data_IF_450808856495
#
_entry.id   IF_450808856495
#
_cell.length_a   1.000
_cell.length_b   1.000
_cell.length_c   1.000
_cell.angle_alpha   90.00
_cell.angle_beta   90.00
_cell.angle_gamma   90.00
#
_symmetry.space_group_name_H-M   'P 1'
#
loop_
_entity.id
_entity.type
_entity.pdbx_description
1 polymer ?
#
# COMPACT_ATOMS: atom_id res chain seq x y z
N UNK A 1 -6.52 -0.78 7.87
CA UNK A 1 -7.68 -0.09 9.19
C UNK A 1 -8.55 0.93 8.79
N UNK A 2 -9.16 1.19 9.49
CA UNK A 2 -10.55 2.21 8.76
C UNK A 2 -10.55 3.03 9.86
N UNK A 3 -10.98 4.53 9.80
CA UNK A 3 -10.87 5.11 10.88
C UNK A 3 -12.05 4.97 12.55
N UNK A 4 -13.37 4.32 11.97
CA UNK A 4 -14.13 4.12 13.04
C UNK A 4 -13.79 2.97 13.89
N UNK A 5 -12.53 1.71 13.34
CA UNK A 5 -12.84 0.77 14.10
C UNK A 5 -11.15 1.69 15.24
N UNK A 6 -10.27 2.23 14.54
CA UNK A 6 -9.46 3.28 14.95
C UNK A 6 -10.04 4.05 16.47
N UNK A 7 -11.62 4.71 16.22
CA UNK A 7 -11.90 5.22 17.05
C UNK A 7 -13.03 4.52 18.46
N UNK A 8 -13.37 3.28 17.64
CA UNK A 8 -13.74 2.41 18.85
C UNK A 8 -12.66 1.96 19.72
N UNK A 9 -11.89 1.41 19.24
CA UNK A 9 -10.38 0.96 19.84
C UNK A 9 -9.89 1.98 21.16
N UNK A 10 -9.81 3.23 20.54
CA UNK A 10 -9.72 4.20 21.66
C UNK A 10 -10.08 4.50 22.48
N UNK A 11 -11.71 4.41 22.06
CA UNK A 11 -12.69 4.64 23.54
C UNK A 11 -13.19 3.17 24.65
N UNK A 12 -12.87 2.40 24.07
CA UNK A 12 -12.79 1.06 24.77
C UNK A 12 -11.13 0.93 25.83
N UNK A 13 -9.65 1.85 25.33
CA UNK A 13 -9.14 1.66 26.20
C UNK A 13 -9.34 3.01 27.05
N UNK A 14 -10.24 4.20 26.96
CA UNK A 14 -10.66 5.39 27.57
C UNK A 14 -11.25 4.95 28.36
N UNK A 15 -12.25 4.33 28.24
CA UNK A 15 -13.29 3.72 29.10
C UNK A 15 -12.47 2.59 30.45
N UNK A 16 -11.10 1.65 30.15
CA UNK A 16 -10.25 0.72 30.59
C UNK A 16 -9.89 1.54 31.91
N UNK A 17 -9.37 2.92 30.98
CA UNK A 17 -8.40 3.92 31.86
C UNK A 17 -9.19 4.80 32.65
N UNK A 18 -10.34 5.10 33.17
CA UNK A 18 -11.00 5.55 33.77
C UNK A 18 -11.62 7.03 33.23
N UNK A 19 -11.65 7.36 31.83
CA UNK A 19 -12.05 8.51 31.52
C UNK A 19 -13.48 8.72 30.68
N UNK A 20 -14.10 9.28 31.58
CA UNK A 20 -15.59 8.81 30.96
C UNK A 20 -15.83 10.42 30.14
N UNK A 21 -15.28 11.27 29.68
CA UNK A 21 -15.60 12.22 28.89
C UNK A 21 -14.79 12.69 27.99
N UNK A 22 -13.32 11.38 27.30
CA UNK A 22 -13.21 11.71 25.93
C UNK A 22 -13.78 11.15 24.91
N UNK A 23 -14.13 11.48 23.81
CA UNK A 23 -14.37 11.04 22.88
C UNK A 23 -13.64 11.20 21.74
N UNK A 24 -13.85 10.03 20.54
CA UNK A 24 -13.00 9.68 19.61
C UNK A 24 -13.32 10.64 18.60
N UNK A 25 -13.69 12.02 17.99
CA UNK A 25 -14.68 12.32 17.26
C UNK A 25 -13.43 12.02 16.08
N UNK A 26 -14.04 12.75 14.94
CA UNK A 26 -13.61 12.87 13.57
C UNK A 26 -12.39 13.96 13.72
N UNK A 27 -12.75 14.92 14.73
CA UNK A 27 -11.63 16.13 14.69
C UNK A 27 -10.24 16.00 15.47
N UNK A 28 -10.58 14.82 16.69
CA UNK A 28 -10.02 14.49 17.23
C UNK A 28 -8.98 13.41 16.45
N UNK A 29 -9.48 12.70 15.70
CA UNK A 29 -8.67 11.50 15.16
C UNK A 29 -7.99 12.45 13.49
N UNK A 30 -8.18 13.16 13.20
CA UNK A 30 -7.90 14.17 12.03
C UNK A 30 -6.72 14.87 13.34
N UNK A 31 -6.32 15.37 13.82
CA UNK A 31 -5.59 15.95 14.91
C UNK A 31 -4.38 15.18 15.17
N UNK A 32 -4.82 14.00 16.22
CA UNK A 32 -4.33 12.98 16.18
C UNK A 32 -3.44 12.44 14.82
N UNK A 33 -3.84 12.00 13.98
CA UNK A 33 -3.29 12.13 12.62
C UNK A 33 -2.34 13.19 11.90
N UNK A 34 -2.49 14.40 12.53
CA UNK A 34 -1.80 15.15 11.74
C UNK A 34 -0.50 15.93 13.24
N UNK A 35 -0.76 15.66 14.39
CA UNK A 35 0.29 15.40 15.27
C UNK A 35 1.71 14.63 14.79
N UNK A 36 0.93 13.15 15.41
CA UNK A 36 2.29 12.33 14.86
C UNK A 36 2.11 11.79 13.22
N UNK A 37 2.06 13.14 12.41
CA UNK A 37 2.08 12.68 10.68
C UNK A 37 1.93 10.61 10.53
N UNK A 38 0.69 10.81 10.88
CA UNK A 38 0.08 10.03 10.59
C UNK A 38 -0.77 9.86 8.56
N UNK A 39 -0.35 9.35 8.08
CA UNK A 39 -1.04 9.36 6.56
C UNK A 39 -1.09 8.28 6.34
N UNK A 40 -2.75 8.33 5.32
CA UNK A 40 -3.16 7.23 4.46
C UNK A 40 -2.44 7.14 3.34
N UNK A 41 -1.43 6.34 3.40
CA UNK A 41 -0.45 5.51 2.25
C UNK A 41 -1.46 4.13 1.61
N UNK A 42 -1.27 4.64 -0.18
CA UNK A 42 -1.72 3.63 -0.75
C UNK A 42 -0.31 2.23 -0.74
N UNK A 43 -0.42 0.91 -0.21
CA UNK A 43 0.75 -0.02 -0.60
C UNK A 43 0.77 -0.06 -1.97
N UNK A 44 1.41 0.59 -2.52
CA UNK A 44 1.83 0.02 -4.07
C UNK A 44 2.49 -0.87 -4.07
N UNK A 45 2.66 -1.90 -5.25
CA UNK A 45 3.16 -3.47 -5.08
C UNK A 45 5.08 -2.98 -5.04
N UNK A 46 6.07 -3.87 -5.30
CA UNK A 46 6.83 -4.30 -5.30
C UNK A 46 7.82 -3.08 -6.44
N UNK A 47 8.62 -2.23 -5.72
CA UNK A 47 9.33 -1.30 -6.16
C UNK A 47 10.86 -2.11 -6.48
N UNK A 48 10.34 -2.91 -7.56
CA UNK A 48 11.26 -3.50 -8.07
C UNK A 48 12.32 -2.71 -9.19
N UNK A 49 13.34 -2.01 -8.54
CA UNK A 49 14.42 -1.42 -9.32
C UNK A 49 15.23 -2.78 -10.26
N UNK A 50 14.47 -2.32 -11.37
CA UNK A 50 15.58 -3.54 -12.60
C UNK A 50 16.62 -2.36 -12.61
N UNK A 51 17.89 -2.35 -13.06
CA UNK A 51 18.89 -2.39 -13.75
C UNK A 51 19.17 -1.65 -14.81
N UNK A 52 19.28 -0.44 -14.90
CA UNK A 52 18.67 0.17 -16.79
C UNK A 52 20.10 -0.71 -17.78
N UNK A 53 20.85 -1.20 -17.05
CA UNK A 53 21.69 -2.40 -17.89
C UNK A 53 21.07 -3.35 -18.61
N UNK A 54 20.28 -3.42 -17.12
CA UNK A 54 19.44 -4.82 -17.74
C UNK A 54 18.42 -4.27 -18.79
N UNK A 55 17.57 -3.32 -18.51
CA UNK A 55 16.65 -2.87 -19.39
C UNK A 55 17.20 -2.55 -20.92
N UNK A 56 18.24 -1.44 -20.93
CA UNK A 56 18.87 -1.18 -22.15
C UNK A 56 18.80 -2.80 -22.80
N UNK A 57 19.72 -3.86 -22.46
CA UNK A 57 19.63 -5.03 -23.24
C UNK A 57 18.15 -6.02 -23.42
N UNK A 58 17.39 -6.01 -22.72
CA UNK A 58 15.86 -6.33 -23.16
C UNK A 58 15.41 -5.47 -23.91
N UNK A 59 15.59 -4.11 -24.35
CA UNK A 59 15.20 -3.33 -25.56
C UNK A 59 16.05 -3.91 -27.10
N UNK A 60 16.83 -4.13 -27.18
CA UNK A 60 17.21 -5.13 -27.99
C UNK A 60 16.65 -6.48 -28.54
N UNK A 61 16.68 -7.34 -27.30
CA UNK A 61 16.09 -8.37 -27.48
C UNK A 61 15.18 -8.72 -27.54
N UNK A 62 14.09 -8.08 -27.30
CA UNK A 62 12.52 -7.99 -27.40
C UNK A 62 12.17 -8.31 -28.67
N UNK A 63 12.28 -7.27 -29.94
CA UNK A 63 12.41 -7.89 -31.13
C UNK A 63 12.33 -8.75 -31.93
N UNK A 64 13.52 -9.03 -31.44
CA UNK A 64 13.86 -10.54 -31.90
C UNK A 64 13.20 -11.73 -31.37
N UNK A 65 13.02 -11.90 -30.46
CA UNK A 65 11.76 -12.85 -29.70
C UNK A 65 10.69 -12.85 -30.31
N UNK A 66 9.90 -11.54 -30.34
CA UNK A 66 8.86 -11.59 -30.86
C UNK A 66 8.62 -11.14 -32.37
N UNK A 67 9.92 -11.81 -32.84
CA UNK A 67 9.31 -11.71 -34.62
C UNK A 67 9.02 -12.70 -34.89
N UNK A 68 7.77 -12.71 -36.13
CA UNK A 68 6.91 -13.48 -36.63
C UNK A 68 5.73 -13.65 -35.79
N UNK A 69 5.29 -13.03 -34.85
CA UNK A 69 4.28 -12.65 -33.83
C UNK A 69 3.45 -11.56 -34.46
N UNK A 70 2.38 -12.17 -34.41
CA UNK A 70 1.30 -10.24 -34.90
C UNK A 70 1.28 -9.69 -33.42
N UNK A 71 1.12 -8.24 -33.52
CA UNK A 71 1.36 -7.57 -32.13
C UNK A 71 -0.14 -8.07 -31.19
N UNK A 72 -0.70 -8.39 -31.60
CA UNK A 72 -2.38 -9.23 -30.98
C UNK A 72 -1.80 -10.40 -29.99
N UNK A 73 -0.72 -11.06 -30.36
CA UNK A 73 -0.66 -12.22 -29.67
C UNK A 73 0.29 -12.29 -28.73
N UNK A 74 0.92 -11.08 -28.81
CA UNK A 74 2.18 -10.85 -27.58
C UNK A 74 1.47 -9.91 -26.27
N UNK A 75 1.44 -11.05 -25.32
CA UNK A 75 1.14 -10.85 -23.95
C UNK A 75 2.17 -10.44 -23.00
N UNK A 76 2.30 -9.68 -22.14
CA UNK A 76 2.89 -9.64 -21.21
C UNK A 76 2.27 -10.44 -19.53
N UNK A 77 3.00 -11.60 -18.85
CA UNK A 77 2.39 -11.76 -17.69
C UNK A 77 3.60 -11.55 -16.74
N UNK A 78 3.32 -10.12 -16.12
CA UNK A 78 4.26 -9.75 -14.84
C UNK A 78 3.79 -10.63 -13.80
N UNK A 79 2.26 -10.66 -13.71
CA UNK A 79 2.02 -11.61 -11.76
C UNK A 79 1.12 -11.77 -12.20
N UNK A 80 1.00 -13.39 -11.46
CA UNK A 80 -0.30 -14.19 -10.96
C UNK A 80 0.01 -14.08 -9.61
N UNK A 81 -0.92 -13.70 -9.06
CA UNK A 81 -1.30 -13.26 -7.30
C UNK A 81 -2.46 -14.00 -6.81
N UNK A 82 -2.72 -14.86 -5.87
CA UNK A 82 -3.64 -15.43 -5.15
C UNK A 82 -3.71 -14.88 -3.53
N UNK A 83 -4.67 -13.59 -3.80
CA UNK A 83 -4.89 -12.88 -2.94
C UNK A 83 -5.77 -13.39 -1.77
N UNK A 84 -5.23 -14.37 -0.74
CA UNK A 84 -5.88 -15.09 0.98
C UNK A 84 -5.97 -14.38 1.88
N UNK A 85 -6.95 -13.63 2.55
CA UNK A 85 -6.88 -12.41 3.51
C UNK A 85 -6.05 -11.40 3.40
N UNK A 86 -6.19 -10.88 2.33
CA UNK A 86 -4.99 -9.45 2.13
C UNK A 86 -5.84 -8.30 2.77
N UNK A 87 -4.48 -7.78 3.54
CA UNK A 87 -4.44 -6.52 4.12
C UNK A 87 -5.62 -5.27 3.07
N UNK A 88 -6.28 -4.32 3.91
CA UNK A 88 -6.83 -3.36 2.28
C UNK A 88 -5.38 -2.48 2.19
N UNK A 89 -5.59 -2.35 0.64
CA UNK A 89 -4.87 -1.46 0.04
C UNK A 89 -4.21 -0.24 0.74
N UNK A 90 -4.99 0.35 1.33
CA UNK A 90 -4.65 1.60 2.19
C UNK A 90 -4.36 1.21 3.67
N UNK A 91 -3.11 1.75 4.27
CA UNK A 91 -2.72 1.49 5.74
C UNK A 91 -2.51 2.89 6.17
N UNK A 92 -2.83 2.95 7.53
CA UNK A 92 -1.99 4.28 8.16
C UNK A 92 -0.36 3.99 8.17
N UNK A 93 0.33 4.74 7.79
CA UNK A 93 1.86 5.03 8.03
C UNK A 93 2.17 5.93 8.35
N UNK A 94 3.34 6.18 8.85
CA UNK A 94 3.77 7.55 9.58
C UNK A 94 4.62 8.01 8.24
N UNK A 95 4.72 9.39 7.76
CA UNK A 95 5.23 9.87 6.83
C UNK A 95 6.87 10.03 6.49
N UNK A 96 7.09 9.22 5.35
CA UNK A 96 8.32 8.74 5.43
C UNK A 96 8.47 7.45 5.28
N UNK A 97 7.29 6.89 5.61
CA UNK A 97 7.57 5.21 6.23
C UNK A 97 7.87 5.09 4.25
N UNK A 98 8.86 4.03 3.67
CA UNK A 98 8.57 3.50 2.36
C UNK A 98 7.44 2.16 2.50
N UNK A 99 6.01 2.66 1.90
CA UNK A 99 5.05 1.38 1.94
C UNK A 99 5.31 0.71 0.52
N UNK A 100 6.45 -0.61 1.05
CA UNK A 100 6.23 -1.88 -0.12
C UNK A 100 5.45 -2.93 0.19
N UNK A 101 4.88 -3.17 -0.83
CA UNK A 101 4.24 -4.29 -0.93
C UNK A 101 5.23 -5.51 -0.27
N UNK A 102 4.17 -6.72 0.15
CA UNK A 102 5.14 -7.75 0.40
C UNK A 102 5.61 -8.89 -1.02
N UNK A 103 6.57 -9.79 -0.02
CA UNK A 103 7.24 -10.66 -1.14
C UNK A 103 5.95 -12.13 -0.88
#
# INVERSE_FOLDING_TARGET
MSGPILQEKVQQFDFKLGHENFRASNEWLQNFKKRNELIFQKVCGENAKVDDGVCTEWKYKLPELTKGYEPENIYNADETELFLKCLPDKILSCKGDKCHGGK
#
